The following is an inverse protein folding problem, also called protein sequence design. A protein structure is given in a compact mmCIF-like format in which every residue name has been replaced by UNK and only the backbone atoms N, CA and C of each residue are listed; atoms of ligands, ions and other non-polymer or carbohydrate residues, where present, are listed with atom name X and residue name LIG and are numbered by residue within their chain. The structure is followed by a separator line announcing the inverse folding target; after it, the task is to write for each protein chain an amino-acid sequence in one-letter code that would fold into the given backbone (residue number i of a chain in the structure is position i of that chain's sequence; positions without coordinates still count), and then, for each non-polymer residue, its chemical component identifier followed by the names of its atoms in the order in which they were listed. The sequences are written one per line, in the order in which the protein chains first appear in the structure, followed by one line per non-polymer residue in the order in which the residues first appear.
data_IF_183246507677
#
_entry.id   IF_183246507677
#
_cell.length_a   1.000
_cell.length_b   1.000
_cell.length_c   1.000
_cell.angle_alpha   90.00
_cell.angle_beta   90.00
_cell.angle_gamma   90.00
#
_symmetry.space_group_name_H-M   'P 1'
#
loop_
_entity.id
_entity.type
_entity.pdbx_description
1 polymer ?
#
# COMPACT_ATOMS: atom_id res chain seq x y z
N UNK A 1 52.03 17.59 -51.03
CA UNK A 1 53.00 15.87 -50.54
C UNK A 1 52.56 16.50 -49.32
N UNK A 2 51.86 15.43 -48.26
CA UNK A 2 52.24 15.07 -46.77
C UNK A 2 51.52 15.93 -45.83
N UNK A 3 50.68 15.82 -44.54
CA UNK A 3 49.95 14.54 -44.71
C UNK A 3 48.46 15.02 -43.44
N UNK A 4 47.77 13.99 -44.09
CA UNK A 4 46.20 13.95 -42.68
C UNK A 4 46.66 13.85 -41.24
N UNK A 5 46.47 14.32 -40.18
CA UNK A 5 46.17 14.35 -39.36
C UNK A 5 44.69 14.51 -38.42
N UNK A 6 44.11 13.21 -39.68
CA UNK A 6 42.57 13.29 -39.04
C UNK A 6 42.54 12.62 -37.74
N UNK A 7 42.08 13.63 -36.99
CA UNK A 7 41.68 13.66 -34.92
C UNK A 7 40.31 12.91 -34.73
N UNK A 8 40.39 11.57 -35.00
CA UNK A 8 39.10 10.62 -35.04
C UNK A 8 38.57 11.00 -33.01
N UNK A 9 38.42 12.02 -33.10
CA UNK A 9 37.31 11.85 -31.46
C UNK A 9 36.37 10.98 -31.70
N UNK A 10 36.46 9.90 -31.14
CA UNK A 10 35.50 8.45 -31.13
C UNK A 10 34.62 8.58 -29.38
N UNK A 11 33.64 9.65 -30.22
CA UNK A 11 32.94 9.99 -28.77
C UNK A 11 31.79 8.51 -28.68
N UNK A 12 32.31 7.86 -27.38
CA UNK A 12 31.35 6.91 -26.71
C UNK A 12 30.04 7.59 -26.12
N UNK A 13 29.14 7.55 -26.98
CA UNK A 13 27.84 7.85 -26.46
C UNK A 13 27.42 6.83 -25.66
N UNK A 14 27.41 7.15 -24.19
CA UNK A 14 26.89 5.62 -23.70
C UNK A 14 25.16 6.08 -23.18
N UNK A 15 24.62 5.91 -24.35
CA UNK A 15 23.15 5.41 -24.32
C UNK A 15 22.78 4.85 -22.78
N UNK A 16 23.00 5.21 -21.73
CA UNK A 16 22.06 4.88 -20.69
C UNK A 16 20.53 4.56 -21.03
N UNK A 17 20.35 3.71 -21.10
CA UNK A 17 18.79 3.67 -21.38
C UNK A 17 17.90 3.71 -20.33
N UNK A 18 17.45 4.64 -19.65
CA UNK A 18 16.34 4.17 -18.74
C UNK A 18 15.55 3.61 -19.30
N UNK A 19 15.96 2.51 -18.52
CA UNK A 19 14.40 1.57 -18.72
C UNK A 19 13.15 1.79 -18.06
N UNK A 20 11.94 2.40 -18.80
CA UNK A 20 11.35 3.24 -18.14
C UNK A 20 10.65 2.28 -17.77
N UNK A 21 10.52 3.01 -16.18
CA UNK A 21 9.82 1.96 -15.23
C UNK A 21 8.01 2.03 -15.92
N UNK A 22 7.73 0.60 -15.50
CA UNK A 22 6.09 0.46 -16.19
C UNK A 22 5.43 1.10 -15.52
N UNK A 23 4.33 2.04 -16.33
CA UNK A 23 3.12 2.43 -15.71
C UNK A 23 2.64 2.20 -14.25
N UNK A 24 2.10 2.56 -13.43
CA UNK A 24 1.31 1.86 -12.51
C UNK A 24 -0.56 1.24 -12.94
N UNK A 25 -0.51 0.00 -12.27
CA UNK A 25 -1.56 -0.59 -12.58
C UNK A 25 -2.54 0.20 -11.54
N UNK A 26 -3.37 0.71 -12.02
CA UNK A 26 -4.79 1.03 -11.04
C UNK A 26 -5.73 0.33 -11.40
N UNK A 27 -6.46 0.29 -10.18
CA UNK A 27 -7.65 -1.02 -10.01
C UNK A 27 -8.35 -0.04 -9.01
N UNK A 28 -9.92 -0.66 -9.08
CA UNK A 28 -10.55 -0.52 -8.13
C UNK A 28 -10.52 -1.69 -6.94
N UNK A 29 -10.94 -1.14 -5.85
CA UNK A 29 -10.71 -2.35 -4.70
C UNK A 29 -11.44 -3.71 -4.66
N UNK A 30 -12.56 -3.33 -5.02
CA UNK A 30 -13.78 -4.67 -6.03
C UNK A 30 -13.25 -5.79 -7.17
N UNK A 31 -11.89 -5.12 -7.78
CA UNK A 31 -11.46 -5.57 -8.72
C UNK A 31 -10.07 -6.22 -8.29
N UNK A 32 -9.30 -6.49 -7.23
CA UNK A 32 -8.06 -6.65 -6.57
C UNK A 32 -8.59 -8.17 -7.12
N UNK A 33 -7.83 -8.87 -7.96
CA UNK A 33 -7.46 -10.04 -8.06
C UNK A 33 -8.25 -10.80 -9.06
N UNK A 34 -8.50 -9.90 -10.28
CA UNK A 34 -9.98 -10.34 -11.55
C UNK A 34 -8.83 -10.27 -12.48
N UNK A 35 -7.48 -9.33 -12.33
CA UNK A 35 -6.55 -8.63 -13.22
C UNK A 35 -5.65 -9.92 -13.49
N UNK A 36 -5.05 -10.08 -14.63
CA UNK A 36 -3.56 -10.51 -14.69
C UNK A 36 -2.65 -10.32 -13.72
N UNK A 37 -1.50 -11.07 -13.76
CA UNK A 37 -0.17 -10.93 -12.83
C UNK A 37 0.00 -9.21 -13.35
N UNK A 38 1.35 -8.92 -12.65
CA UNK A 38 1.99 -7.63 -12.52
C UNK A 38 3.05 -7.43 -13.31
N UNK A 39 3.77 -6.98 -13.90
CA UNK A 39 4.52 -6.96 -14.94
C UNK A 39 5.84 -6.80 -13.48
N UNK A 40 7.46 -7.31 -13.51
CA UNK A 40 7.93 -6.88 -13.16
C UNK A 40 8.31 -5.53 -13.08
N UNK A 41 8.49 -4.73 -11.49
CA UNK A 41 8.55 -3.59 -10.69
C UNK A 41 7.37 -2.92 -11.42
N UNK A 42 6.01 -3.31 -12.20
CA UNK A 42 4.93 -2.32 -11.92
C UNK A 42 4.47 -2.38 -10.53
N UNK A 43 4.56 -1.32 -10.40
CA UNK A 43 2.88 -0.28 -9.20
C UNK A 43 1.97 -1.11 -9.40
N UNK A 44 1.22 -1.30 -8.17
CA UNK A 44 -0.36 -1.44 -8.12
C UNK A 44 -0.82 -0.54 -7.81
N UNK A 45 -1.80 0.47 -7.84
CA UNK A 45 -2.40 1.65 -7.31
C UNK A 45 -4.18 1.31 -7.43
N UNK A 46 -4.15 0.67 -5.74
CA UNK A 46 -5.78 0.31 -5.56
C UNK A 46 -6.59 1.41 -5.19
N UNK A 47 -7.38 1.69 -5.29
CA UNK A 47 -8.48 2.43 -5.06
C UNK A 47 -9.65 2.14 -4.49
N UNK A 48 -9.88 3.15 -3.41
CA UNK A 48 -11.23 2.63 -2.32
C UNK A 48 -12.11 3.40 -2.41
N UNK A 49 -13.38 3.64 -2.34
CA UNK A 49 -14.60 4.08 -3.05
C UNK A 49 -14.37 3.99 -1.80
N UNK A 50 -15.69 5.37 -1.22
CA UNK A 50 -16.91 5.58 0.03
C UNK A 50 -18.15 4.70 -0.11
N UNK A 51 -18.35 3.80 0.90
CA UNK A 51 -18.74 2.34 0.84
C UNK A 51 -18.52 0.96 0.63
N UNK A 52 -17.11 0.94 -0.07
CA UNK A 52 -16.11 -0.11 -0.44
C UNK A 52 -15.85 -0.42 1.08
N UNK A 53 -16.45 -2.14 1.30
CA UNK A 53 -16.35 -3.13 2.76
C UNK A 53 -14.66 -3.84 2.57
N UNK A 54 -13.67 -3.72 3.44
CA UNK A 54 -12.62 -4.50 3.67
C UNK A 54 -12.64 -5.29 4.63
N UNK A 55 -12.20 -6.42 4.31
CA UNK A 55 -12.59 -7.34 5.11
C UNK A 55 -11.15 -7.36 6.08
N UNK A 56 -11.38 -7.35 7.27
CA UNK A 56 -9.96 -7.19 8.38
C UNK A 56 -10.27 -9.01 9.04
N UNK A 57 -8.81 -9.22 8.87
CA UNK A 57 -8.83 -11.12 9.34
C UNK A 57 -7.88 -10.37 10.75
N UNK A 58 -8.46 -10.67 12.34
CA UNK A 58 -7.49 -10.78 13.26
C UNK A 58 -7.40 -12.16 13.32
N UNK A 59 -6.46 -12.18 13.67
CA UNK A 59 -5.45 -13.40 14.40
C UNK A 59 -4.69 -12.82 16.06
N UNK A 60 -5.44 -13.83 17.03
CA UNK A 60 -4.36 -14.04 17.90
C UNK A 60 -4.06 -15.27 18.55
N UNK A 61 -2.97 -15.35 18.53
CA UNK A 61 -2.59 -17.19 18.95
C UNK A 61 -1.55 -17.28 20.06
N UNK A 62 -1.61 -17.91 21.29
CA UNK A 62 -0.94 -18.23 22.37
C UNK A 62 -1.71 -19.32 23.23
N UNK A 63 -0.78 -19.91 24.08
CA UNK A 63 -0.85 -20.85 25.61
C UNK A 63 -1.80 -20.45 26.04
N UNK A 64 -2.83 -19.55 25.89
CA UNK A 64 -4.00 -18.93 27.31
C UNK A 64 -5.25 -18.28 26.34
N UNK A 65 -4.92 -17.89 25.14
CA UNK A 65 -5.99 -17.54 24.43
C UNK A 65 -5.62 -17.31 22.46
N UNK A 66 -6.72 -17.95 21.99
CA UNK A 66 -6.45 -17.84 20.17
C UNK A 66 -7.85 -17.45 20.03
N UNK A 67 -7.80 -16.70 18.39
CA UNK A 67 -8.71 -16.78 17.79
C UNK A 67 -9.22 -18.37 17.32
N UNK A 68 -10.45 -18.13 17.41
CA UNK A 68 -11.55 -19.36 16.65
C UNK A 68 -10.71 -19.71 15.29
N UNK A 69 -10.41 -20.72 14.94
CA UNK A 69 -10.53 -21.01 13.14
C UNK A 69 -11.46 -20.76 12.41
N UNK A 70 -13.08 -20.14 12.41
CA UNK A 70 -13.91 -19.82 12.41
C UNK A 70 -14.78 -18.88 12.08
N UNK A 71 -13.55 -17.40 12.97
CA UNK A 71 -14.03 -16.17 13.39
C UNK A 71 -13.92 -15.82 11.99
N UNK A 72 -15.04 -15.18 11.40
CA UNK A 72 -15.67 -14.46 10.72
C UNK A 72 -14.68 -12.57 10.16
N UNK A 73 -13.89 -12.23 9.49
CA UNK A 73 -13.43 -11.26 9.50
C UNK A 73 -14.26 -9.78 9.57
N UNK A 74 -13.75 -9.00 10.38
CA UNK A 74 -14.26 -7.77 10.65
C UNK A 74 -14.56 -7.04 9.38
N UNK A 75 -15.80 -5.97 9.27
CA UNK A 75 -15.53 -5.48 7.99
C UNK A 75 -15.43 -4.09 8.71
N UNK A 76 -14.26 -3.72 8.05
CA UNK A 76 -14.36 -2.07 7.92
C UNK A 76 -14.68 -1.38 6.82
N UNK A 77 -15.40 -0.22 6.89
CA UNK A 77 -16.27 0.52 5.96
C UNK A 77 -15.20 1.65 5.44
N UNK A 78 -15.17 1.87 4.27
CA UNK A 78 -14.55 2.89 3.58
C UNK A 78 -15.39 4.38 3.22
N UNK A 79 -15.30 5.17 4.06
CA UNK A 79 -15.85 6.31 4.74
C UNK A 79 -15.64 7.66 3.26
N UNK A 80 -14.26 7.47 2.80
CA UNK A 80 -13.76 8.58 2.46
C UNK A 80 -12.78 8.07 1.34
N UNK A 81 -13.03 8.39 -0.06
CA UNK A 81 -12.11 8.34 -1.03
C UNK A 81 -10.71 8.09 -0.81
N UNK A 82 -9.99 7.23 -0.93
CA UNK A 82 -8.27 7.11 -0.65
C UNK A 82 -7.49 6.00 -1.54
N UNK A 83 -6.39 6.22 -2.24
CA UNK A 83 -5.43 5.36 -2.84
C UNK A 83 -4.82 5.07 -1.80
N UNK A 84 -4.45 3.43 -2.62
CA UNK A 84 -2.96 2.56 -1.64
C UNK A 84 -1.82 2.27 -2.86
N UNK A 85 -0.92 2.60 -2.76
CA UNK A 85 0.05 2.31 -3.70
C UNK A 85 1.28 1.32 -3.39
N UNK A 86 0.97 -0.09 -4.01
CA UNK A 86 1.83 -0.98 -3.77
C UNK A 86 3.25 -1.23 -4.80
N UNK A 87 4.49 -0.92 -4.50
CA UNK A 87 5.61 -0.70 -5.02
C UNK A 87 6.89 -1.65 -4.30
N UNK A 88 7.96 -1.81 -4.93
CA UNK A 88 9.25 -2.16 -4.54
C UNK A 88 9.57 -1.52 -3.15
N UNK A 89 9.38 -0.33 -2.98
CA UNK A 89 9.35 0.38 -1.42
C UNK A 89 8.53 -0.07 -0.41
N UNK A 90 7.39 -0.26 -1.18
CA UNK A 90 6.55 -1.08 0.30
C UNK A 90 4.78 -0.24 -0.03
N UNK A 91 4.56 0.12 1.24
CA UNK A 91 2.89 0.21 1.04
C UNK A 91 2.62 2.03 1.24
N UNK A 92 2.11 2.69 0.01
CA UNK A 92 1.85 4.10 0.36
C UNK A 92 0.22 4.17 0.08
N UNK A 93 0.15 5.48 0.75
CA UNK A 93 -1.57 6.33 0.51
C UNK A 93 -1.54 7.20 -0.25
N UNK A 94 -2.74 7.75 -0.39
CA UNK A 94 -2.50 8.72 -1.07
C UNK A 94 -4.28 9.26 -0.81
N UNK A 95 -4.70 10.67 -0.27
CA UNK A 95 -6.17 11.47 -1.16
C UNK A 95 -7.08 11.88 -2.22
N UNK A 96 -5.25 11.76 -3.16
CA UNK A 96 -6.04 12.83 -4.26
C UNK A 96 -5.42 11.68 -5.73
N UNK A 97 -4.78 10.62 -5.23
CA UNK A 97 -4.21 9.87 -6.44
C UNK A 97 -3.19 10.52 -7.28
N UNK A 98 -2.30 11.39 -6.68
CA UNK A 98 -1.36 12.36 -7.15
C UNK A 98 0.05 12.17 -6.29
N UNK A 99 -0.60 12.51 -5.17
CA UNK A 99 0.54 12.64 -4.00
C UNK A 99 0.27 11.58 -3.38
N UNK A 100 1.14 10.76 -3.22
CA UNK A 100 1.55 9.36 -2.48
C UNK A 100 2.09 9.83 -1.47
N UNK A 101 2.39 9.80 -0.32
CA UNK A 101 2.76 10.45 0.92
C UNK A 101 3.36 8.80 1.21
N UNK A 102 4.63 8.73 2.31
CA UNK A 102 4.89 7.78 3.12
C UNK A 102 3.73 8.31 4.74
N UNK A 103 3.42 7.34 4.88
CA UNK A 103 2.74 7.12 6.41
C UNK A 103 3.53 8.07 7.31
N UNK A 104 3.43 9.15 7.51
CA UNK A 104 3.96 10.25 8.82
C UNK A 104 3.72 9.94 9.84
N UNK A 105 2.80 9.36 10.45
CA UNK A 105 2.65 8.31 11.42
C UNK A 105 2.10 7.51 11.85
N UNK A 106 2.59 6.26 12.12
CA UNK A 106 1.44 5.33 12.22
C UNK A 106 0.41 5.17 12.87
N UNK A 107 -0.49 4.38 12.38
CA UNK A 107 -1.85 4.22 13.40
C UNK A 107 -1.25 3.55 14.33
N UNK A 108 -2.27 3.84 16.09
CA UNK A 108 -1.71 3.40 16.83
C UNK A 108 -2.66 2.56 17.19
N UNK A 109 -2.12 1.40 17.61
CA UNK A 109 -3.15 0.27 18.03
C UNK A 109 -3.20 -0.05 19.82
N UNK A 110 -4.74 0.21 20.22
CA UNK A 110 -4.47 -0.30 21.81
C UNK A 110 -5.66 -1.58 21.85
N UNK A 111 -4.45 -2.31 22.67
CA UNK A 111 -5.26 -3.59 23.08
C UNK A 111 -5.39 -3.08 24.30
N UNK A 112 -7.07 -3.53 25.10
CA UNK A 112 -7.09 -3.61 26.19
C UNK A 112 -8.16 -4.33 26.51
N UNK A 113 -7.86 -4.91 27.85
CA UNK A 113 -9.00 -5.65 28.48
C UNK A 113 -9.70 -5.16 29.78
N UNK A 114 -10.51 -5.26 29.42
CA UNK A 114 -11.65 -4.49 30.55
C UNK A 114 -13.14 -5.30 30.93
N UNK A 115 -13.28 -5.60 32.39
CA UNK A 115 -14.43 -5.57 32.69
C UNK A 115 -15.37 -4.67 33.31
N UNK A 116 -17.03 -5.31 32.87
CA UNK A 116 -18.04 -4.87 32.73
C UNK A 116 -19.00 -5.65 33.28
N UNK A 117 -20.53 -4.89 33.92
CA UNK A 117 -21.06 -6.00 34.43
C UNK A 117 -21.91 -6.85 33.35
N UNK A 118 -21.68 -6.98 31.78
CA UNK A 118 -21.76 -7.62 31.24
C UNK A 118 -20.05 -9.13 30.64
N UNK A 119 -19.38 -9.13 31.31
CA UNK A 119 -18.15 -9.89 31.76
C UNK A 119 -17.17 -8.91 31.22
N UNK A 120 -16.41 -9.60 31.26
CA UNK A 120 -14.46 -9.43 30.34
C UNK A 120 -14.91 -9.02 29.03
N UNK A 121 -14.18 -8.07 28.22
CA UNK A 121 -14.16 -7.65 26.81
C UNK A 121 -12.98 -7.39 26.73
N UNK A 122 -12.03 -7.96 25.67
CA UNK A 122 -10.96 -7.09 24.90
C UNK A 122 -11.82 -6.14 23.97
N UNK A 123 -10.77 -5.50 23.78
CA UNK A 123 -10.92 -4.34 23.05
C UNK A 123 -9.87 -3.66 22.36
N UNK A 124 -10.00 -3.85 21.13
CA UNK A 124 -8.81 -3.71 20.03
C UNK A 124 -9.25 -1.84 19.37
N UNK A 125 -8.51 -0.86 19.69
CA UNK A 125 -9.05 0.24 19.23
C UNK A 125 -7.73 0.90 18.07
N UNK A 126 -8.13 0.81 17.01
CA UNK A 126 -7.33 1.17 16.11
C UNK A 126 -7.60 2.82 15.74
N UNK A 127 -7.05 3.52 15.77
CA UNK A 127 -6.53 5.03 15.58
C UNK A 127 -6.29 5.21 14.09
N UNK A 128 -6.25 5.68 13.18
CA UNK A 128 -5.56 6.12 12.04
C UNK A 128 -5.12 7.65 12.36
N UNK A 129 -3.71 8.04 12.17
CA UNK A 129 -3.54 9.55 12.14
C UNK A 129 -4.18 10.51 11.27
N UNK A 130 -4.90 11.26 11.58
CA UNK A 130 -5.32 12.73 10.52
C UNK A 130 -4.31 12.55 9.23
N UNK A 131 -4.41 12.54 8.00
CA UNK A 131 -3.39 12.96 6.77
C UNK A 131 -3.58 14.51 7.08
N UNK A 132 -2.23 15.07 7.16
CA UNK A 132 -1.73 16.44 7.06
C UNK A 132 -3.00 17.04 5.82
N UNK A 133 -3.20 17.75 5.76
CA UNK A 133 -4.12 18.04 4.31
C UNK A 133 -2.73 19.31 3.96
N UNK A 134 -2.59 18.62 2.58
CA UNK A 134 -1.51 19.90 2.23
C UNK A 134 -2.00 21.25 1.67
#
# INVERSE_FOLDING_TARGET
MIRSLTTLLLSTAVLSGCAATPEPRIVDADDVGKLGPLEPNQALVIVFEPGDSIPLDLSVGGPLVATPADSQPIKLQVKRKFFLRIDGDGMKTSLDGKTFGKVDKPGSFSIGVGANQKGTRAQISITTPTPTEP
#
